data_IF_291275210497
#
_entry.id   IF_291275210497
#
_cell.length_a   1.000
_cell.length_b   1.000
_cell.length_c   1.000
_cell.angle_alpha   90.00
_cell.angle_beta   90.00
_cell.angle_gamma   90.00
#
_symmetry.space_group_name_H-M   'P 1'
#
loop_
_entity.id
_entity.type
_entity.pdbx_description
1 polymer ?
#
# COMPACT_ATOMS: atom_id res chain seq x y z
N UNK A 1 21.72 -13.28 7.00
CA UNK A 1 20.42 -12.79 6.32
C UNK A 1 19.14 -12.37 7.24
N UNK A 2 18.96 -11.43 7.98
CA UNK A 2 17.33 -11.71 8.59
C UNK A 2 16.44 -11.94 8.10
N UNK A 3 16.05 -13.63 9.18
CA UNK A 3 14.69 -14.44 8.76
C UNK A 3 13.30 -14.28 8.08
N UNK A 4 13.35 -12.68 8.63
CA UNK A 4 11.90 -11.66 8.54
C UNK A 4 12.11 -11.57 7.20
N UNK A 5 13.00 -11.26 6.47
CA UNK A 5 13.17 -10.72 5.28
C UNK A 5 12.81 -11.93 3.82
N UNK A 6 12.99 -13.15 4.69
CA UNK A 6 12.70 -14.29 3.46
C UNK A 6 11.34 -14.42 3.90
N UNK A 7 10.61 -14.27 4.46
CA UNK A 7 9.11 -14.10 4.77
C UNK A 7 8.52 -12.70 4.29
N UNK A 8 9.06 -12.22 3.60
CA UNK A 8 8.39 -10.85 2.96
C UNK A 8 7.50 -11.27 1.82
N UNK A 9 6.28 -11.02 1.98
CA UNK A 9 6.13 -10.89 0.54
C UNK A 9 5.11 -9.54 0.56
N UNK A 10 6.02 -8.50 -0.54
CA UNK A 10 5.04 -7.43 -1.51
C UNK A 10 3.93 -7.30 -2.11
N UNK A 11 2.84 -6.74 -1.82
CA UNK A 11 1.76 -6.37 -3.08
C UNK A 11 1.03 -5.14 -3.02
N UNK A 12 0.82 -5.14 -4.46
CA UNK A 12 0.86 -4.02 -4.96
C UNK A 12 -0.82 -3.90 -5.36
N UNK A 13 -1.48 -3.14 -4.40
CA UNK A 13 -2.58 -2.66 -4.80
C UNK A 13 -2.89 -1.85 -6.16
N UNK A 14 -3.37 -2.40 -7.39
CA UNK A 14 -3.36 -1.49 -8.42
C UNK A 14 -4.55 -1.10 -9.05
N UNK A 15 -5.98 -0.66 -8.32
CA UNK A 15 -7.17 -0.76 -8.08
C UNK A 15 -7.79 1.14 -8.52
N UNK A 16 -6.73 2.06 -8.43
CA UNK A 16 -7.49 3.51 -8.53
C UNK A 16 -7.16 4.30 -10.28
N UNK A 17 -8.54 4.48 -10.57
CA UNK A 17 -8.17 5.40 -11.98
C UNK A 17 -8.07 6.70 -11.66
N UNK A 18 -7.36 7.31 -10.55
CA UNK A 18 -6.68 8.74 -10.32
C UNK A 18 -7.61 10.00 -11.47
N UNK A 19 -8.93 9.97 -10.79
CA UNK A 19 -10.14 10.68 -11.67
C UNK A 19 -9.46 12.30 -12.22
N UNK A 20 -8.79 12.75 -10.75
CA UNK A 20 -8.37 13.72 -10.84
C UNK A 20 -7.39 14.52 -11.63
N UNK A 21 -6.87 13.46 -12.09
CA UNK A 21 -5.83 13.64 -13.30
C UNK A 21 -6.11 13.58 -14.75
N UNK A 22 -7.64 13.71 -14.96
CA UNK A 22 -8.35 13.56 -16.62
C UNK A 22 -8.03 14.86 -16.74
N UNK A 23 -7.32 14.99 -18.27
CA UNK A 23 -7.62 14.20 -19.12
C UNK A 23 -6.51 13.29 -19.22
N UNK A 24 -5.54 13.33 -18.35
CA UNK A 24 -4.03 12.12 -18.42
C UNK A 24 -4.49 11.05 -18.16
N UNK A 25 -5.40 10.83 -17.36
CA UNK A 25 -6.25 9.56 -16.80
C UNK A 25 -6.93 9.53 -16.97
N UNK A 26 -7.34 7.72 -17.55
CA UNK A 26 -9.09 7.32 -17.73
C UNK A 26 -9.16 5.88 -17.03
N UNK A 27 -10.27 5.30 -17.43
CA UNK A 27 -10.49 4.10 -17.11
C UNK A 27 -10.08 3.02 -17.77
N UNK A 28 -9.42 3.27 -19.06
CA UNK A 28 -8.14 2.24 -19.62
C UNK A 28 -6.86 2.60 -19.69
N UNK A 29 -6.67 4.02 -19.34
CA UNK A 29 -5.14 3.82 -19.04
C UNK A 29 -5.04 5.17 -17.46
N UNK A 30 -5.45 4.16 -16.62
CA UNK A 30 -5.39 4.49 -14.90
C UNK A 30 -3.88 4.98 -15.04
N UNK A 31 -4.11 5.97 -13.70
CA UNK A 31 -2.83 6.76 -13.31
C UNK A 31 -1.78 5.82 -13.16
N UNK A 32 -1.93 4.82 -12.39
CA UNK A 32 -0.33 3.55 -12.26
C UNK A 32 -0.04 3.09 -13.48
N UNK A 33 -0.53 3.36 -14.28
CA UNK A 33 -0.13 3.08 -16.14
C UNK A 33 0.82 3.77 -17.05
N UNK A 34 0.65 5.38 -15.89
CA UNK A 34 1.05 6.30 -16.95
C UNK A 34 2.37 6.71 -15.96
N UNK A 35 3.02 6.87 -17.26
CA UNK A 35 4.69 7.84 -16.61
C UNK A 35 4.81 8.91 -16.88
N UNK A 36 4.63 9.64 -15.32
CA UNK A 36 3.92 11.15 -15.44
C UNK A 36 5.68 11.42 -14.51
N UNK A 37 6.51 10.72 -14.44
CA UNK A 37 7.49 11.61 -13.87
C UNK A 37 8.93 11.53 -15.25
N UNK A 38 8.42 11.24 -16.19
CA UNK A 38 9.48 11.03 -17.28
C UNK A 38 10.22 10.46 -17.28
N UNK A 39 10.47 9.03 -16.47
CA UNK A 39 11.12 8.14 -15.76
C UNK A 39 11.56 7.04 -17.40
N UNK A 40 10.82 6.90 -18.30
CA UNK A 40 10.72 5.94 -19.26
C UNK A 40 9.62 5.03 -18.80
N UNK A 41 8.88 4.70 -17.66
CA UNK A 41 8.39 3.65 -16.90
C UNK A 41 7.02 4.45 -16.61
N UNK A 42 6.37 3.33 -16.18
CA UNK A 42 4.94 3.85 -15.64
C UNK A 42 5.30 3.98 -14.20
N UNK A 43 4.11 4.20 -13.34
CA UNK A 43 4.38 4.49 -11.40
C UNK A 43 4.04 3.12 -11.21
N UNK A 44 3.33 2.18 -11.60
CA UNK A 44 3.25 0.74 -11.35
C UNK A 44 4.87 -0.03 -11.29
N UNK A 45 5.16 0.41 -13.04
CA UNK A 45 6.50 -0.31 -12.83
C UNK A 45 7.64 0.29 -12.10
N UNK A 46 7.59 1.52 -11.53
CA UNK A 46 8.93 1.65 -10.61
C UNK A 46 8.40 1.47 -9.31
N UNK A 47 7.13 1.19 -8.93
CA UNK A 47 6.95 0.41 -7.64
C UNK A 47 7.29 -0.81 -7.74
N UNK A 48 6.91 -1.72 -8.56
CA UNK A 48 6.91 -3.39 -8.64
C UNK A 48 9.02 -3.22 -8.95
N UNK A 49 9.60 -2.45 -9.66
CA UNK A 49 11.08 -2.18 -9.47
C UNK A 49 11.84 -2.21 -7.86
N UNK A 50 11.21 -1.16 -7.16
CA UNK A 50 11.41 -1.12 -5.76
C UNK A 50 11.66 -2.32 -5.14
N UNK A 51 10.49 -2.64 -5.24
CA UNK A 51 10.08 -3.91 -4.09
C UNK A 51 10.36 -5.04 -4.39
N UNK A 52 11.18 -5.58 -6.25
CA UNK A 52 11.45 -6.95 -6.44
C UNK A 52 12.52 -7.69 -5.68
N UNK A 53 13.77 -6.51 -5.32
CA UNK A 53 14.92 -6.82 -4.93
C UNK A 53 14.44 -7.06 -3.48
N UNK A 54 13.68 -6.68 -2.36
CA UNK A 54 13.27 -6.98 -1.10
C UNK A 54 12.70 -8.28 -1.14
N UNK A 55 11.92 -8.94 -2.11
CA UNK A 55 11.24 -9.93 -2.32
C UNK A 55 12.01 -11.20 -2.86
N UNK A 56 12.54 -11.88 -2.44
CA UNK A 56 12.92 -13.12 -2.95
C UNK A 56 12.47 -13.65 -4.44
N UNK A 57 12.18 -12.42 -5.11
CA UNK A 57 11.88 -12.19 -6.62
C UNK A 57 10.08 -12.71 -6.85
N UNK A 58 9.42 -12.19 -5.87
CA UNK A 58 7.76 -12.11 -5.69
C UNK A 58 6.46 -11.09 -5.36
N UNK A 59 6.28 -10.26 -5.81
CA UNK A 59 5.76 -9.16 -6.05
C UNK A 59 4.03 -9.73 -6.15
N UNK A 60 3.46 -9.22 -5.67
CA UNK A 60 1.74 -9.88 -5.82
C UNK A 60 1.64 -8.70 -6.20
N UNK A 61 0.47 -8.81 -7.26
CA UNK A 61 -0.53 -7.65 -7.88
C UNK A 61 -1.84 -8.03 -7.89
N UNK A 62 -2.73 -6.58 -7.78
CA UNK A 62 -4.01 -6.95 -7.21
C UNK A 62 -4.48 -5.81 -8.22
N UNK A 63 -5.34 -6.15 -9.10
CA UNK A 63 -5.50 -5.01 -9.78
C UNK A 63 -6.98 -5.64 -10.57
N UNK A 64 -8.19 -4.50 -11.51
CA UNK A 64 -9.05 -5.14 -12.15
C UNK A 64 -8.70 -5.78 -13.28
N UNK A 65 -9.85 -6.64 -13.43
CA UNK A 65 -9.79 -7.36 -14.95
C UNK A 65 -9.41 -6.97 -16.22
N UNK A 66 -10.02 -5.72 -16.09
CA UNK A 66 -9.89 -4.58 -17.45
C UNK A 66 -8.34 -4.23 -17.79
N UNK A 67 -7.53 -4.39 -16.38
CA UNK A 67 -6.02 -3.60 -16.61
C UNK A 67 -5.33 -4.75 -16.59
N UNK A 68 -5.55 -6.02 -16.96
CA UNK A 68 -4.60 -7.45 -16.21
C UNK A 68 -3.92 -7.22 -17.69
N UNK A 69 -3.88 -7.11 -18.80
CA UNK A 69 -2.98 -6.97 -19.93
C UNK A 69 -2.23 -5.87 -20.34
N UNK A 70 -2.43 -5.03 -19.84
CA UNK A 70 -2.16 -3.74 -19.43
C UNK A 70 -0.83 -3.98 -18.49
N UNK A 71 -1.14 -4.23 -17.23
CA UNK A 71 0.03 -4.60 -16.22
C UNK A 71 1.11 -5.75 -16.63
N UNK A 72 0.45 -7.12 -17.63
CA UNK A 72 0.88 -7.90 -18.07
C UNK A 72 2.24 -7.50 -18.95
N UNK A 73 2.02 -6.16 -19.53
CA UNK A 73 2.76 -6.02 -20.71
C UNK A 73 3.89 -4.92 -19.83
N UNK A 74 3.46 -3.87 -18.48
CA UNK A 74 4.46 -3.27 -18.09
C UNK A 74 5.44 -4.28 -16.98
N UNK A 75 5.15 -5.23 -16.90
CA UNK A 75 5.95 -6.33 -15.62
C UNK A 75 5.48 -7.62 -16.68
N UNK A 76 6.32 -7.76 -17.72
CA UNK A 76 6.30 -9.09 -18.05
C UNK A 76 6.83 -10.36 -17.72
N UNK A 77 7.99 -10.05 -16.28
CA UNK A 77 8.11 -11.14 -15.58
C UNK A 77 7.36 -11.44 -14.49
N UNK A 78 5.92 -10.52 -14.53
CA UNK A 78 4.65 -10.86 -13.34
C UNK A 78 4.60 -12.49 -13.38
N UNK A 79 5.10 -13.32 -12.42
CA UNK A 79 4.26 -14.77 -12.60
C UNK A 79 2.60 -14.63 -12.94
N UNK A 80 1.77 -15.38 -13.51
CA UNK A 80 0.26 -15.65 -13.06
C UNK A 80 0.04 -15.92 -11.96
N UNK A 81 0.58 -16.16 -10.93
CA UNK A 81 0.11 -16.86 -9.95
C UNK A 81 0.39 -15.57 -8.65
N UNK A 82 0.70 -14.56 -9.43
CA UNK A 82 0.82 -13.51 -8.19
C UNK A 82 0.29 -12.39 -9.01
N UNK A 83 -0.83 -12.51 -9.92
CA UNK A 83 -1.41 -11.79 -10.40
C UNK A 83 -2.48 -12.15 -9.86
N UNK A 84 -3.21 -11.20 -9.26
CA UNK A 84 -5.05 -11.26 -8.33
C UNK A 84 -5.70 -10.18 -9.40
N UNK A 85 -6.87 -10.40 -9.90
CA UNK A 85 -8.05 -10.13 -10.40
C UNK A 85 -9.21 -9.66 -9.70
N UNK A 86 -9.07 -8.64 -9.71
CA UNK A 86 -10.87 -8.36 -9.29
C UNK A 86 -11.86 -7.97 -10.00
N UNK A 87 -12.96 -8.88 -10.05
CA UNK A 87 -13.70 -8.56 -11.19
C UNK A 87 -14.99 -7.28 -11.02
N UNK A 88 -14.86 -6.25 -9.80
CA UNK A 88 -15.26 -5.10 -9.97
C UNK A 88 -14.50 -4.57 -8.48
N UNK A 89 -14.59 -2.89 -8.63
CA UNK A 89 -13.93 -2.49 -7.44
C UNK A 89 -14.61 -2.86 -6.19
N UNK A 90 -13.83 -2.94 -5.31
CA UNK A 90 -14.17 -2.57 -3.57
C UNK A 90 -13.46 -1.76 -2.63
N UNK A 91 -13.03 -1.58 -3.14
CA UNK A 91 -12.00 -0.41 -2.06
C UNK A 91 -10.74 -1.19 -1.82
N UNK A 92 -9.64 -0.70 -0.93
CA UNK A 92 -8.53 -1.49 -0.36
C UNK A 92 -8.33 -2.50 -0.01
N UNK A 93 -9.58 -2.70 1.15
CA UNK A 93 -9.76 -3.70 1.94
C UNK A 93 -10.20 -4.93 1.70
N UNK A 94 -10.83 -4.90 0.19
CA UNK A 94 -10.91 -6.47 -0.24
C UNK A 94 -9.50 -6.86 -1.22
N UNK A 95 -9.05 -5.46 -1.43
CA UNK A 95 -8.02 -5.85 -2.19
C UNK A 95 -6.81 -6.34 -1.84
N UNK A 96 -6.63 -5.95 -0.76
CA UNK A 96 -5.29 -6.21 0.36
C UNK A 96 -5.68 -7.41 0.91
N UNK A 97 -6.83 -7.34 1.70
CA UNK A 97 -7.37 -8.80 2.17
C UNK A 97 -7.51 -9.61 1.51
N UNK A 98 -7.78 -9.70 0.06
CA UNK A 98 -8.11 -10.68 -0.49
C UNK A 98 -6.65 -11.22 -1.00
N UNK A 99 -5.45 -10.58 -1.32
CA UNK A 99 -4.02 -11.01 -1.59
C UNK A 99 -3.42 -11.38 0.29
N UNK A 100 -3.61 -10.50 1.42
CA UNK A 100 -3.10 -11.59 2.30
C UNK A 100 -4.23 -13.23 2.58
N UNK A 101 -5.23 -13.22 2.22
CA UNK A 101 -5.72 -14.17 2.32
C UNK A 101 -5.26 -15.36 1.58
N UNK A 102 -4.81 -14.97 0.39
CA UNK A 102 -4.06 -15.94 -0.64
C UNK A 102 -2.91 -16.55 0.04
N UNK A 103 -1.88 -14.82 0.40
CA UNK A 103 -0.53 -15.51 0.75
C UNK A 103 -0.61 -16.66 2.15
N UNK A 104 -1.79 -16.23 2.94
CA UNK A 104 -1.88 -16.82 4.39
C UNK A 104 -1.91 -18.57 3.80
N UNK A 105 -2.82 -19.05 2.75
CA UNK A 105 -3.46 -20.15 2.42
C UNK A 105 -1.77 -20.46 1.96
N UNK A 106 -1.01 -20.26 1.28
CA UNK A 106 -0.07 -20.79 0.80
C UNK A 106 1.37 -20.72 1.96
N UNK A 107 1.39 -19.26 2.72
CA UNK A 107 2.53 -19.46 3.53
C UNK A 107 2.12 -18.67 4.99
N UNK A 108 1.63 -19.25 5.83
CA UNK A 108 0.94 -18.80 6.82
C UNK A 108 2.08 -17.48 7.74
N UNK A 109 3.29 -17.81 7.64
CA UNK A 109 3.85 -17.02 8.55
C UNK A 109 4.74 -15.79 7.72
N UNK A 110 4.21 -15.46 6.74
CA UNK A 110 4.57 -14.72 5.92
C UNK A 110 4.35 -13.08 6.66
N UNK A 111 4.91 -12.17 6.11
CA UNK A 111 4.96 -11.12 6.52
C UNK A 111 4.59 -10.09 5.21
N UNK A 112 3.69 -9.41 4.99
CA UNK A 112 3.20 -8.72 3.97
C UNK A 112 3.61 -7.50 4.03
N UNK A 113 3.81 -6.73 2.87
CA UNK A 113 3.97 -5.23 2.96
C UNK A 113 3.03 -4.63 1.83
N UNK A 114 2.23 -3.94 1.79
CA UNK A 114 1.52 -3.11 0.70
C UNK A 114 1.55 -1.74 0.56
N UNK A 115 1.86 -1.65 -0.97
CA UNK A 115 2.47 -0.52 -1.58
C UNK A 115 1.56 -0.44 -2.74
N UNK A 116 1.30 1.44 -2.54
CA UNK A 116 0.32 1.78 -3.93
C UNK A 116 1.01 1.89 -5.21
N UNK A 117 0.18 1.15 -5.97
CA UNK A 117 0.80 1.21 -7.56
C UNK A 117 1.40 2.60 -7.90
N UNK A 118 1.20 3.67 -7.23
CA UNK A 118 1.14 4.83 -8.08
C UNK A 118 1.80 5.79 -7.44
N UNK A 119 2.18 5.42 -6.22
CA UNK A 119 3.30 6.72 -5.23
C UNK A 119 4.77 7.00 -6.17
N UNK A 120 5.23 8.03 -6.59
CA UNK A 120 6.54 8.88 -6.73
C UNK A 120 7.20 8.85 -5.09
N UNK A 121 8.87 8.19 -5.16
CA UNK A 121 9.51 7.83 -3.82
C UNK A 121 11.17 7.62 -4.58
N UNK A 122 11.59 8.92 -3.51
CA UNK A 122 13.20 8.81 -3.99
C UNK A 122 14.19 9.22 -2.59
N UNK A 123 15.39 9.12 -2.12
CA UNK A 123 15.74 7.83 -3.23
C UNK A 123 15.17 6.40 -3.09
N UNK A 124 15.57 5.45 -3.65
CA UNK A 124 14.92 4.27 -3.83
C UNK A 124 15.57 3.06 -2.76
N UNK A 125 16.96 3.69 -2.58
CA UNK A 125 17.46 2.98 -1.63
C UNK A 125 17.49 3.16 -0.36
N UNK A 126 17.12 4.57 -0.02
CA UNK A 126 16.45 4.91 1.42
C UNK A 126 14.84 4.63 2.01
N UNK A 127 14.26 3.91 0.79
CA UNK A 127 13.22 3.65 1.23
C UNK A 127 12.97 2.10 1.06
N UNK A 128 14.00 1.07 0.88
CA UNK A 128 14.53 0.14 0.71
C UNK A 128 14.87 -0.28 2.07
N UNK A 129 15.53 0.71 2.52
CA UNK A 129 15.96 0.71 4.10
C UNK A 129 14.86 0.64 5.10
N UNK A 130 14.05 1.62 5.17
CA UNK A 130 13.00 2.07 5.59
C UNK A 130 12.02 0.21 5.77
N UNK A 131 11.21 -0.21 4.33
CA UNK A 131 10.92 -1.17 4.24
C UNK A 131 11.30 -2.33 5.17
N UNK A 132 12.60 -2.56 5.12
CA UNK A 132 13.84 -3.68 5.29
C UNK A 132 12.99 -3.24 7.14
N UNK A 133 13.57 -1.73 7.55
CA UNK A 133 13.35 -1.81 9.00
C UNK A 133 11.96 -1.82 9.33
N UNK A 134 10.63 -1.75 8.60
CA UNK A 134 9.34 -2.01 8.82
C UNK A 134 9.33 -3.41 8.73
N UNK A 135 9.58 -4.31 7.81
CA UNK A 135 9.46 -6.01 8.04
C UNK A 135 10.37 -6.65 9.37
N UNK A 136 11.32 -5.75 10.03
CA UNK A 136 11.74 -6.19 10.90
C UNK A 136 10.75 -5.57 12.26
N UNK A 137 10.57 -4.55 12.39
CA UNK A 137 9.32 -4.27 13.03
C UNK A 137 8.22 -4.79 13.31
N UNK A 138 7.37 -5.54 12.25
CA UNK A 138 6.37 -6.24 12.04
C UNK A 138 6.52 -7.73 12.31
N UNK A 139 7.72 -8.29 12.16
CA UNK A 139 8.39 -9.88 12.55
C UNK A 139 8.58 -9.58 14.75
N UNK A 140 8.13 -8.66 15.10
CA UNK A 140 7.51 -8.86 16.14
C UNK A 140 5.96 -8.57 17.13
N UNK A 141 5.28 -8.73 15.85
CA UNK A 141 3.80 -9.01 16.13
C UNK A 141 3.38 -7.32 15.85
N UNK A 142 3.37 -6.48 15.03
CA UNK A 142 3.22 -5.45 15.14
C UNK A 142 2.41 -5.03 13.48
N UNK A 143 1.49 -4.11 12.98
CA UNK A 143 1.14 -4.01 11.69
C UNK A 143 2.05 -2.44 11.89
N UNK A 144 2.75 -2.45 10.82
CA UNK A 144 3.67 -1.60 10.44
C UNK A 144 3.76 -0.24 9.64
N UNK A 145 3.42 1.43 9.94
CA UNK A 145 3.45 2.01 8.93
C UNK A 145 4.48 2.81 8.35
N UNK A 146 4.61 3.68 7.70
CA UNK A 146 5.71 4.31 7.51
C UNK A 146 5.30 5.62 7.60
N UNK A 147 5.67 6.68 8.17
CA UNK A 147 5.00 8.03 8.27
C UNK A 147 6.34 9.12 7.98
N UNK A 148 5.53 10.01 7.14
CA UNK A 148 6.25 10.44 6.37
C UNK A 148 5.88 12.35 7.16
N UNK A 149 6.75 12.98 7.01
CA UNK A 149 7.10 14.46 7.65
C UNK A 149 6.25 14.89 7.09
N UNK A 150 5.17 16.24 7.58
CA UNK A 150 3.80 16.82 7.01
C UNK A 150 4.55 18.03 6.65
N UNK A 151 4.62 18.65 5.49
CA UNK A 151 4.43 19.74 4.67
C UNK A 151 3.64 20.67 4.75
N UNK A 152 2.77 20.46 4.49
CA UNK A 152 1.11 20.98 4.65
C UNK A 152 0.38 20.79 5.57
N UNK A 153 -0.94 21.57 5.50
CA UNK A 153 -2.25 20.55 6.14
C UNK A 153 -3.13 20.39 5.53
N UNK A 154 -2.49 18.68 4.92
CA UNK A 154 -3.76 17.89 3.45
C UNK A 154 -4.63 17.28 4.54
N UNK A 155 -5.65 17.24 4.28
CA UNK A 155 -7.10 16.34 4.64
C UNK A 155 -6.66 15.24 3.67
N UNK A 156 -6.33 15.29 2.51
CA UNK A 156 -6.45 13.88 1.92
C UNK A 156 -5.48 12.93 2.66
N UNK A 157 -5.07 13.10 3.42
CA UNK A 157 -4.15 12.06 4.25
C UNK A 157 -4.51 11.78 5.49
N UNK A 158 -3.81 10.32 6.04
CA UNK A 158 -4.01 10.43 7.34
C UNK A 158 -2.96 10.33 8.38
N UNK A 159 -3.01 10.57 9.73
CA UNK A 159 -2.06 11.20 10.50
C UNK A 159 -1.93 10.56 11.72
N UNK A 160 -0.75 10.14 11.81
CA UNK A 160 0.03 9.36 13.05
C UNK A 160 0.68 10.11 13.88
N UNK A 161 0.13 9.99 15.35
CA UNK A 161 0.90 10.02 16.36
C UNK A 161 1.61 9.07 16.96
N UNK A 162 3.20 9.11 16.68
CA UNK A 162 3.86 8.31 17.80
C UNK A 162 4.41 8.28 18.74
N UNK A 163 4.60 7.47 19.61
CA UNK A 163 5.29 8.15 21.11
C UNK A 163 6.68 7.08 21.18
N UNK A 164 7.04 6.12 21.94
CA UNK A 164 7.87 5.73 22.79
C UNK A 164 8.96 4.94 21.28
N UNK A 165 10.04 4.41 21.60
CA UNK A 165 10.66 3.92 20.95
C UNK A 165 10.21 2.46 21.56
N UNK A 166 10.71 1.25 20.24
CA UNK A 166 10.08 -0.07 20.51
C UNK A 166 11.32 -0.74 20.95
N UNK A 167 12.74 -0.61 21.09
CA UNK A 167 13.60 -1.23 21.33
C UNK A 167 14.52 -2.06 20.71
N UNK A 168 13.60 -1.68 19.55
CA UNK A 168 14.49 -3.09 18.69
C UNK A 168 15.76 -3.01 18.03
N UNK A 169 16.39 -4.44 18.28
CA UNK A 169 18.43 -4.40 18.11
C UNK A 169 18.49 -3.97 16.61
N UNK A 170 17.45 -4.41 15.65
CA UNK A 170 17.93 -4.13 14.44
C UNK A 170 16.78 -2.84 13.85
N UNK A 171 15.99 -2.44 14.26
CA UNK A 171 15.18 -1.59 13.60
C UNK A 171 14.79 -0.49 14.93
N UNK A 172 16.05 0.06 14.97
CA UNK A 172 16.43 1.11 15.90
C UNK A 172 15.19 2.79 16.12
N UNK A 173 14.89 2.91 14.99
CA UNK A 173 13.66 3.80 14.11
C UNK A 173 12.24 3.58 14.65
N UNK A 174 11.88 2.64 15.07
CA UNK A 174 10.36 1.62 15.40
C UNK A 174 10.24 2.05 16.01
N UNK A 175 8.62 3.13 16.27
CA UNK A 175 7.85 3.57 17.53
C UNK A 175 6.55 3.29 17.39
N UNK A 176 6.41 3.13 18.94
CA UNK A 176 4.80 3.10 19.13
C UNK A 176 4.18 3.89 18.47
N UNK A 177 2.76 3.39 18.17
CA UNK A 177 1.77 4.81 17.68
C UNK A 177 0.87 4.80 18.62
N UNK A 178 0.70 5.88 18.89
CA UNK A 178 -0.71 6.05 20.34
C UNK A 178 -1.80 6.72 19.14
N UNK A 179 -1.68 7.60 18.22
CA UNK A 179 -3.34 7.75 17.73
C UNK A 179 -2.67 7.54 16.08
N UNK A 180 -4.33 7.59 15.58
CA UNK A 180 -3.53 7.25 13.26
C UNK A 180 -5.42 8.13 13.83
N UNK A 181 -5.37 9.13 13.12
CA UNK A 181 -6.81 9.46 12.41
C UNK A 181 -6.72 9.74 10.77
N UNK A 182 -7.91 9.21 10.23
CA UNK A 182 -7.58 9.08 8.47
C UNK A 182 -8.32 10.32 8.09
N UNK A 183 -7.69 11.23 7.29
CA UNK A 183 -8.31 12.14 6.76
C UNK A 183 -9.24 12.91 7.53
N UNK A 184 -8.62 13.96 8.83
CA UNK A 184 -9.05 14.87 9.59
C UNK A 184 -9.67 16.24 8.72
N UNK A 185 -10.39 16.69 8.84
CA UNK A 185 -10.86 18.47 8.73
C UNK A 185 -9.46 19.25 8.28
N UNK A 186 -9.89 20.14 7.69
CA UNK A 186 -8.70 21.03 7.72
C UNK A 186 -7.87 22.09 8.84
N UNK A 187 -8.74 22.36 9.66
CA UNK A 187 -8.45 22.96 11.17
C UNK A 187 -7.64 21.94 12.10
N UNK A 188 -8.03 20.66 12.23
CA UNK A 188 -8.01 19.29 12.58
C UNK A 188 -5.70 19.42 11.63
N UNK A 189 -6.17 19.14 10.53
CA UNK A 189 -5.27 19.23 10.26
C UNK A 189 -3.65 20.47 10.17
N UNK A 190 -4.32 21.46 10.54
CA UNK A 190 -2.97 22.61 10.47
C UNK A 190 -3.20 22.18 12.04
N UNK A 191 -3.64 21.82 13.27
CA UNK A 191 -3.04 21.95 14.60
C UNK A 191 -1.89 20.53 14.63
N UNK A 192 -2.27 19.96 13.89
CA UNK A 192 -1.82 18.39 13.72
C UNK A 192 0.12 18.73 12.85
N UNK A 193 0.20 19.73 12.16
CA UNK A 193 0.78 20.45 11.21
C UNK A 193 1.83 21.81 12.26
N UNK A 194 0.87 22.78 12.81
CA UNK A 194 1.65 23.19 14.35
C UNK A 194 2.33 22.78 15.16
N UNK A 195 1.78 21.26 15.63
CA UNK A 195 2.13 20.72 16.65
C UNK A 195 4.07 20.21 16.29
N UNK A 196 3.93 19.83 15.61
CA UNK A 196 4.72 18.72 15.12
C UNK A 196 5.32 17.75 15.63
N UNK A 197 3.82 16.90 16.32
CA UNK A 197 3.86 16.28 17.27
C UNK A 197 3.27 14.41 15.96
N UNK A 198 3.15 14.45 14.63
CA UNK A 198 2.47 14.26 13.78
C UNK A 198 2.93 13.87 12.59
N UNK A 199 2.88 12.99 11.42
CA UNK A 199 3.80 12.58 10.32
C UNK A 199 2.39 11.86 9.30
N UNK A 200 2.62 12.58 8.54
CA UNK A 200 1.48 11.46 7.71
C UNK A 200 1.39 10.27 7.41
N UNK A 201 0.63 9.61 7.49
CA UNK A 201 0.45 7.80 6.74
C UNK A 201 0.70 7.77 5.43
N UNK A 202 2.17 7.05 4.88
CA UNK A 202 1.93 7.16 3.61
C UNK A 202 0.81 5.93 2.97
N UNK A 203 0.85 5.27 3.63
CA UNK A 203 -0.55 4.45 3.32
C UNK A 203 0.07 3.02 3.30
N UNK A 204 0.93 2.58 3.39
CA UNK A 204 1.71 1.92 2.78
C UNK A 204 1.88 0.68 4.34
N UNK A 205 1.21 -0.22 4.46
CA UNK A 205 1.39 -1.20 5.82
C UNK A 205 2.40 -2.65 5.42
N UNK A 206 2.84 -3.08 6.51
CA UNK A 206 3.62 -4.15 6.64
C UNK A 206 3.36 -4.89 8.01
N UNK A 207 2.88 -6.20 7.64
CA UNK A 207 2.59 -6.48 9.11
C UNK A 207 2.49 -8.49 8.88
N UNK A 208 2.38 -8.78 9.91
CA UNK A 208 2.38 -10.53 9.60
C UNK A 208 1.03 -10.88 8.95
N UNK A 209 0.99 -11.38 7.78
CA UNK A 209 -0.65 -11.84 7.32
C UNK A 209 -1.22 -12.04 8.10
N UNK A 210 -1.25 -12.72 8.93
CA UNK A 210 -2.07 -13.44 10.34
C UNK A 210 -2.91 -12.22 11.29
N UNK A 211 -2.12 -11.38 11.43
CA UNK A 211 -2.68 -9.72 12.51
C UNK A 211 -3.57 -9.37 10.92
N UNK A 212 -2.98 -9.10 9.98
CA UNK A 212 -3.94 -8.19 9.55
C UNK A 212 -5.47 -8.98 8.99
N UNK A 213 -5.14 -10.35 8.67
CA UNK A 213 -6.56 -11.39 8.69
C UNK A 213 -7.23 -11.30 10.03
N UNK A 214 -6.60 -11.31 11.00
CA UNK A 214 -7.16 -11.55 12.99
C UNK A 214 -7.82 -10.14 12.69
N UNK A 215 -7.44 -8.83 12.47
CA UNK A 215 -7.83 -7.71 12.30
C UNK A 215 -9.14 -7.46 11.18
N UNK A 216 -8.99 -7.89 9.89
CA UNK A 216 -10.49 -8.39 9.73
C UNK A 216 -11.45 -8.96 10.25
N UNK A 217 -11.34 -9.62 10.37
CA UNK A 217 -12.09 -11.10 11.15
C UNK A 217 -12.82 -10.16 12.55
N UNK A 218 -12.66 -9.57 13.10
CA UNK A 218 -12.56 -8.61 13.83
C UNK A 218 -13.78 -7.66 13.62
N UNK A 219 -13.29 -6.62 12.61
CA UNK A 219 -13.87 -5.36 12.09
C UNK A 219 -14.83 -5.32 11.15
N UNK A 220 -14.39 -6.34 10.35
CA UNK A 220 -15.25 -6.53 9.02
C UNK A 220 -15.53 -8.24 8.75
N UNK A 221 -16.12 -8.98 9.44
CA UNK A 221 -16.53 -10.83 9.36
C UNK A 221 -17.20 -10.62 7.90
N UNK A 222 -17.80 -10.31 7.46
CA UNK A 222 -18.12 -10.61 6.22
C UNK A 222 -17.60 -10.45 5.15
N UNK A 223 -16.49 -9.32 5.05
CA UNK A 223 -15.59 -9.12 4.11
C UNK A 223 -14.60 -10.57 4.77
N UNK A 224 -14.01 -10.50 5.41
CA UNK A 224 -13.07 -11.92 5.80
C UNK A 224 -13.81 -13.27 5.76
N UNK A 225 -14.50 -13.78 6.28
CA UNK A 225 -15.92 -14.55 5.48
C UNK A 225 -15.78 -14.90 3.94
N UNK A 226 -15.91 -14.16 3.35
CA UNK A 226 -15.86 -13.88 1.80
C UNK A 226 -14.51 -13.56 1.22
N UNK A 227 -13.22 -13.30 1.62
CA UNK A 227 -12.03 -12.88 1.40
C UNK A 227 -11.36 -14.66 1.60
N UNK A 228 -11.86 -15.19 2.66
CA UNK A 228 -11.03 -16.98 3.13
C UNK A 228 -11.98 -18.00 2.37
N UNK A 229 -13.33 -17.26 2.08
CA UNK A 229 -13.98 -18.75 1.27
C UNK A 229 -12.91 -18.16 -0.70
N UNK A 230 -12.49 -17.52 -1.02
CA UNK A 230 -12.07 -17.33 -2.27
C UNK A 230 -10.19 -17.42 -2.04
N UNK A 231 -10.07 -17.21 -1.16
CA UNK A 231 -8.47 -17.90 -1.22
C UNK A 231 -8.54 -19.17 -0.77
N UNK A 232 -9.00 -19.95 0.00
CA UNK A 232 -9.16 -21.39 -0.25
C UNK A 232 -9.37 -22.14 -1.29
N UNK A 233 -10.02 -21.47 -2.35
CA UNK A 233 -10.55 -21.97 -3.49
C UNK A 233 -9.27 -21.33 -4.50
N UNK A 234 -8.37 -20.61 -4.25
CA UNK A 234 -7.80 -20.40 -5.21
C UNK A 234 -6.68 -20.54 -6.20
N UNK A 235 -6.04 -21.85 -5.75
CA UNK A 235 -5.20 -22.92 -6.28
C UNK A 235 -5.99 -23.81 -6.85
N UNK A 236 -7.51 -23.84 -6.60
CA UNK A 236 -8.37 -24.96 -7.59
C UNK A 236 -9.01 -24.74 -8.73
N UNK A 237 -9.14 -25.74 -8.94
CA UNK A 237 -10.11 -25.47 -10.31
C UNK A 237 -11.91 -24.92 -9.74
N UNK A 238 -11.83 -24.77 -8.76
CA UNK A 238 -13.52 -23.78 -8.33
C UNK A 238 -12.88 -22.16 -8.19
N UNK A 239 -11.50 -21.84 -8.50
CA UNK A 239 -11.60 -20.39 -8.18
C UNK A 239 -12.56 -19.80 -8.81
N UNK A 240 -12.60 -19.72 -9.98
CA UNK A 240 -13.53 -18.76 -11.01
C UNK A 240 -15.03 -18.80 -10.49
N UNK A 241 -15.97 -19.72 -10.38
CA UNK A 241 -17.22 -19.69 -9.43
C UNK A 241 -16.93 -19.67 -8.39
N UNK A 242 -16.42 -19.94 -7.45
CA UNK A 242 -16.41 -18.91 -5.98
C UNK A 242 -16.14 -17.60 -6.06
N UNK A 243 -15.31 -17.02 -6.78
CA UNK A 243 -14.94 -15.27 -7.21
C UNK A 243 -16.29 -14.68 -7.71
N UNK A 244 -17.15 -15.37 -8.83
CA UNK A 244 -17.84 -15.10 -9.29
C UNK A 244 -18.96 -14.92 -8.30
N UNK A 245 -19.39 -16.23 -7.95
CA UNK A 245 -20.49 -16.30 -6.56
C UNK A 245 -20.14 -15.44 -4.84
N UNK A 246 -18.90 -15.02 -5.24
CA UNK A 246 -18.66 -14.48 -3.96
C UNK A 246 -18.32 -13.18 -3.99
N UNK A 247 -17.31 -12.37 -4.45
CA UNK A 247 -16.93 -11.58 -4.95
C UNK A 247 -17.86 -9.94 -4.91
N UNK A 248 -18.92 -10.31 -5.74
CA UNK A 248 -19.93 -8.92 -5.79
C UNK A 248 -20.14 -8.88 -4.58
N UNK A 249 -21.13 -9.51 -3.74
CA UNK A 249 -21.76 -10.06 -2.31
C UNK A 249 -20.38 -9.06 -0.83
N UNK A 250 -19.39 -9.07 -1.56
CA UNK A 250 -18.34 -8.28 -0.57
C UNK A 250 -19.11 -6.69 0.13
N UNK A 251 -18.82 -6.34 0.97
CA UNK A 251 -18.42 -4.86 1.59
C UNK A 251 -17.78 -4.26 0.97
N UNK A 252 -17.59 -3.21 0.68
CA UNK A 252 -16.96 -1.85 0.34
C UNK A 252 -16.58 -0.88 1.30
N UNK A 253 -14.94 -1.28 1.64
CA UNK A 253 -14.35 -0.29 2.68
C UNK A 253 -12.91 -0.37 2.55
N UNK A 254 -12.29 1.04 3.22
CA UNK A 254 -11.04 1.23 3.02
C UNK A 254 -10.13 0.83 4.11
N UNK A 255 -8.57 -0.24 4.10
CA UNK A 255 -7.94 -0.46 4.77
C UNK A 255 -8.03 0.06 6.15
N UNK A 256 -7.84 1.38 5.88
CA UNK A 256 -7.57 2.43 7.20
C UNK A 256 -8.49 1.87 8.15
N UNK A 257 -9.46 2.10 7.84
CA UNK A 257 -10.96 2.10 8.48
C UNK A 257 -11.21 0.67 8.96
N UNK A 258 -11.33 -0.27 8.15
CA UNK A 258 -10.90 -2.00 8.31
C UNK A 258 -9.86 -2.53 9.33
N UNK A 259 -9.23 -1.94 9.09
CA UNK A 259 -7.69 -2.22 9.53
C UNK A 259 -6.89 -1.47 10.78
N UNK A 260 -6.16 -0.34 10.26
CA UNK A 260 -5.34 0.53 10.44
C UNK A 260 -5.83 1.26 11.99
N UNK A 261 -7.26 1.76 11.82
CA UNK A 261 -7.74 2.45 12.79
C UNK A 261 -8.12 1.86 14.08
N UNK A 262 -8.78 1.05 14.02
CA UNK A 262 -8.93 -0.02 15.40
C UNK A 262 -7.42 -0.83 16.04
N UNK A 263 -6.34 -1.02 14.59
CA UNK A 263 -5.29 -1.90 15.15
C UNK A 263 -4.52 -0.87 16.09
N UNK A 264 -4.58 0.37 15.60
CA UNK A 264 -3.80 1.92 16.66
C UNK A 264 -3.95 1.94 17.95
N UNK A 265 -5.59 1.31 17.73
CA UNK A 265 -6.99 1.52 19.16
C UNK A 265 -6.69 0.53 20.07
N UNK A 266 -6.13 -0.59 19.41
CA UNK A 266 -5.96 -2.02 20.15
C UNK A 266 -4.09 -2.01 20.42
N UNK A 267 -3.17 -0.64 20.51
CA UNK A 267 -1.70 -0.83 20.73
C UNK A 267 -0.98 -1.65 19.51
N UNK A 268 -1.68 -1.96 18.60
CA UNK A 268 -1.09 -2.97 17.58
C UNK A 268 -0.11 -2.24 16.94
N UNK A 269 -0.41 -0.91 16.37
CA UNK A 269 0.52 -0.30 15.24
C UNK A 269 1.51 0.54 15.54
N UNK A 270 2.59 -0.05 15.21
CA UNK A 270 4.00 0.69 14.72
C UNK A 270 4.26 1.73 13.83
N UNK A 271 5.15 2.50 14.04
CA UNK A 271 5.56 3.44 12.78
C UNK A 271 6.69 3.47 12.46
N UNK A 272 7.48 3.34 11.14
CA UNK A 272 9.27 4.05 11.23
C UNK A 272 8.82 4.83 9.93
N UNK A 273 9.59 6.11 10.84
CA UNK A 273 10.31 7.42 9.96
C UNK A 273 10.69 6.96 8.36
N UNK A 274 10.00 7.84 7.30
CA UNK A 274 10.59 7.29 6.05
C UNK A 274 11.30 8.74 5.95
N UNK A 275 12.72 8.99 5.46
CA UNK A 275 13.43 10.08 5.28
C UNK A 275 13.90 10.09 3.52
N UNK A 276 12.57 9.34 2.74
CA UNK A 276 12.64 9.81 1.59
C UNK A 276 11.77 10.53 1.21
N UNK A 277 11.54 11.46 -0.25
CA UNK A 277 10.46 12.45 -0.58
C UNK A 277 9.40 11.04 -1.07
N UNK A 278 8.09 11.45 -0.98
CA UNK A 278 7.18 10.90 -1.12
C UNK A 278 5.97 11.83 -1.25
N UNK A 279 5.41 11.46 -2.68
CA UNK A 279 4.36 12.21 -3.53
C UNK A 279 3.18 10.89 -3.63
N UNK A 280 1.94 11.01 -3.88
CA UNK A 280 0.53 10.27 -3.71
C UNK A 280 0.29 10.78 -5.64
N UNK A 281 0.77 11.88 -6.00
CA UNK A 281 0.57 12.50 -7.43
C UNK A 281 -0.84 12.43 -7.51
N UNK A 282 -1.72 13.17 -6.36
CA UNK A 282 -2.88 13.71 -6.36
C UNK A 282 -3.43 13.84 -7.18
N UNK A 283 -2.97 15.01 -8.03
CA UNK A 283 -3.67 16.38 -8.86
C UNK A 283 -2.34 16.76 -10.06
N UNK A 284 -2.68 17.64 -10.47
CA UNK A 284 -1.88 18.05 -11.60
C UNK A 284 -0.70 19.44 -10.95
N UNK A 285 -0.92 19.69 -9.97
CA UNK A 285 0.50 20.46 -9.62
C UNK A 285 1.15 19.69 -8.59
N UNK A 286 0.99 18.10 -7.88
CA UNK A 286 1.76 17.12 -7.73
C UNK A 286 2.32 17.15 -8.88
N UNK A 287 1.79 16.65 -10.16
CA UNK A 287 2.60 16.40 -10.94
C UNK A 287 3.66 17.29 -11.89
N UNK A 288 3.14 18.96 -12.34
CA UNK A 288 3.99 20.00 -12.28
C UNK A 288 5.16 20.11 -11.02
N UNK A 289 4.95 19.74 -10.12
CA UNK A 289 6.05 19.86 -8.91
C UNK A 289 7.50 18.89 -9.28
N UNK A 290 6.87 17.79 -9.65
CA UNK A 290 7.76 16.18 -9.35
C UNK A 290 8.85 16.88 -10.86
N UNK A 291 7.88 17.21 -12.15
CA UNK A 291 8.85 17.59 -13.27
C UNK A 291 9.50 18.89 -12.94
N UNK A 292 9.42 19.58 -12.25
CA UNK A 292 10.24 20.89 -11.72
C UNK A 292 11.36 20.73 -11.28
N UNK A 293 11.04 19.55 -10.17
CA UNK A 293 12.12 19.32 -9.60
C UNK A 293 13.35 18.52 -10.58
N UNK A 294 13.03 17.47 -11.73
CA UNK A 294 13.65 17.18 -12.53
C UNK A 294 14.19 17.91 -13.65
N UNK A 295 13.53 18.75 -14.32
CA UNK A 295 13.84 19.96 -15.72
C UNK A 295 14.49 21.19 -15.36
N UNK A 296 13.87 21.39 -14.43
CA UNK A 296 13.77 22.82 -13.84
C UNK A 296 12.53 23.62 -13.96
N UNK A 297 12.47 25.41 -13.82
CA UNK A 297 11.55 25.94 -13.53
C UNK A 297 10.97 25.98 -15.31
N UNK A 298 9.84 25.64 -15.86
CA UNK A 298 9.57 25.79 -17.09
C UNK A 298 7.92 25.00 -17.42
N UNK A 299 7.76 25.08 -18.42
CA UNK A 299 6.19 24.90 -19.48
C UNK A 299 6.77 22.81 -19.25
N UNK A 300 5.99 22.38 -18.20
CA UNK A 300 5.66 20.93 -17.94
C UNK A 300 5.03 20.28 -19.33
N UNK A 301 5.85 19.80 -20.26
CA UNK A 301 5.33 19.10 -21.17
C UNK A 301 4.90 17.48 -21.16
N UNK A 302 3.94 16.53 -20.66
CA UNK A 302 3.84 15.15 -21.20
C UNK A 302 3.42 15.03 -22.18
N UNK A 303 4.45 14.30 -22.89
CA UNK A 303 4.01 13.69 -24.49
C UNK A 303 3.61 12.23 -24.64
#
# INVERSE_FOLDING_TARGET
>A
MNTALTRFRPLIPAGGVGSRLWPLSRAQAPKFLLDLTDSGKSLLRDTYDRLIDLSNGSVMVVTGTSHANAVTQQIPELRASDLVLEPSPKDSAAAIGLACAIIHEREPDAIIGSFAADHVINPVDEFQRVVTEAVITAASGKIVTIGITPTEPSSAFGYIRACTPLGLAHAPNALAVESFVEKPDSETAQKYLDSGDYTWNAGMFVAPVSLMLQHLKKNEPELYAGIMKIAKAWDTPERESIMEQTWGTLPKTAIDYAVAEPAAAAGDVAMVPGSFSWDDVGDFDAVARLNQEKHGEGLTILG
#
